data_IF_294827196254
#
_entry.id   IF_294827196254
#
_cell.length_a   1.000
_cell.length_b   1.000
_cell.length_c   1.000
_cell.angle_alpha   90.00
_cell.angle_beta   90.00
_cell.angle_gamma   90.00
#
_symmetry.space_group_name_H-M   'P 1'
#
loop_
_entity.id
_entity.type
_entity.pdbx_description
1 polymer ?
#
# COMPACT_ATOMS: atom_id res chain seq x y z
N UNK A 1 -8.48 11.10 -2.30
CA UNK A 1 -8.49 10.54 -0.64
C UNK A 1 -8.07 9.06 -1.39
N UNK A 2 -7.07 8.73 -0.79
CA UNK A 2 -6.63 7.29 -0.76
C UNK A 2 -7.05 6.46 0.58
N UNK A 3 -8.00 5.20 0.60
CA UNK A 3 -8.32 4.86 1.46
C UNK A 3 -7.61 3.43 1.63
N UNK A 4 -6.81 3.15 2.57
CA UNK A 4 -5.81 2.21 2.59
C UNK A 4 -6.40 1.44 3.38
N UNK A 5 -6.79 0.51 3.77
CA UNK A 5 -6.77 -0.29 4.49
C UNK A 5 -6.06 -1.97 4.94
N UNK A 6 -5.27 -2.08 5.86
CA UNK A 6 -4.62 -3.31 6.29
C UNK A 6 -5.32 -4.08 7.45
N UNK A 7 -5.74 -5.22 7.10
CA UNK A 7 -6.17 -6.00 7.46
C UNK A 7 -5.13 -7.21 8.12
N UNK A 8 -4.55 -7.59 9.16
CA UNK A 8 -3.66 -8.13 9.25
C UNK A 8 -3.77 -10.09 9.89
N UNK A 9 -5.61 -9.63 9.99
CA UNK A 9 -5.84 -10.75 10.49
C UNK A 9 -6.35 -11.64 9.66
N UNK A 10 -7.00 -11.05 9.10
CA UNK A 10 -7.92 -11.08 7.41
C UNK A 10 -7.06 -11.45 5.59
N UNK A 11 -5.46 -11.39 6.75
CA UNK A 11 -4.83 -10.84 5.79
C UNK A 11 -4.94 -10.73 4.15
N UNK A 12 -5.62 -9.84 4.40
CA UNK A 12 -6.27 -8.51 3.35
C UNK A 12 -5.74 -7.12 3.14
N UNK A 13 -5.41 -6.14 2.33
CA UNK A 13 -4.70 -5.03 1.90
C UNK A 13 -5.65 -4.76 0.67
N UNK A 14 -5.93 -3.63 1.18
CA UNK A 14 -6.62 -2.73 0.28
C UNK A 14 -6.45 -1.76 0.17
N UNK A 15 -6.32 -0.85 -1.04
CA UNK A 15 -6.09 0.66 -1.58
C UNK A 15 -6.58 0.78 -2.40
N UNK A 16 -7.58 1.98 -2.78
CA UNK A 16 -8.18 3.20 -3.56
C UNK A 16 -7.09 3.84 -4.04
N UNK A 17 -6.83 3.58 -5.12
CA UNK A 17 -5.99 4.58 -5.87
C UNK A 17 -7.09 6.04 -6.47
N UNK A 18 -6.70 6.85 -6.64
CA UNK A 18 -7.44 8.04 -7.26
C UNK A 18 -6.86 8.88 -8.89
N UNK A 19 -5.60 8.62 -8.27
CA UNK A 19 -4.76 9.37 -9.86
C UNK A 19 -3.54 8.87 -9.87
N UNK A 20 -3.33 7.31 -10.29
CA UNK A 20 -1.58 7.30 -10.41
C UNK A 20 -1.28 7.20 -11.92
N UNK A 21 -0.25 7.38 -12.03
CA UNK A 21 0.16 6.94 -13.42
C UNK A 21 1.13 5.71 -13.65
N UNK A 22 0.92 4.69 -14.38
CA UNK A 22 1.86 3.84 -15.12
C UNK A 22 3.07 4.17 -15.61
N UNK A 23 2.58 5.30 -16.74
CA UNK A 23 3.24 6.15 -17.34
C UNK A 23 3.22 7.41 -17.57
N UNK A 24 4.07 8.26 -18.15
CA UNK A 24 3.45 9.63 -18.62
C UNK A 24 2.22 10.11 -19.58
N UNK A 25 1.78 8.77 -19.68
CA UNK A 25 0.89 8.81 -20.79
C UNK A 25 -0.57 8.27 -20.60
N UNK A 26 -0.30 7.91 -18.78
CA UNK A 26 -1.72 6.50 -18.90
C UNK A 26 -1.79 6.98 -17.51
N UNK A 27 -2.73 7.25 -16.97
CA UNK A 27 -3.56 7.71 -15.84
C UNK A 27 -4.28 6.66 -15.70
N UNK A 28 -4.35 6.02 -14.38
CA UNK A 28 -5.25 5.01 -13.69
C UNK A 28 -5.98 5.98 -12.49
N UNK A 29 -7.33 6.33 -12.82
CA UNK A 29 -8.46 6.82 -12.28
C UNK A 29 -9.30 5.86 -11.68
N UNK A 30 -9.68 6.12 -10.56
CA UNK A 30 -10.54 5.20 -9.75
C UNK A 30 -10.66 3.37 -9.94
N UNK A 31 -9.23 3.21 -9.58
CA UNK A 31 -8.52 1.93 -9.15
C UNK A 31 -8.82 1.68 -8.04
N UNK A 32 -9.24 0.00 -7.72
CA UNK A 32 -8.57 -0.56 -6.15
C UNK A 32 -8.31 -1.85 -6.63
N UNK A 33 -6.93 -1.77 -5.85
CA UNK A 33 -5.96 -2.63 -5.63
C UNK A 33 -6.07 -3.52 -4.28
N UNK A 34 -6.25 -4.71 -4.02
CA UNK A 34 -6.32 -5.75 -3.28
C UNK A 34 -5.52 -6.83 -3.19
N UNK A 35 -4.30 -6.89 -2.61
CA UNK A 35 -3.47 -7.73 -1.99
C UNK A 35 -4.05 -8.70 -0.48
N UNK A 36 -4.25 -10.16 -0.93
CA UNK A 36 -4.59 -10.97 -0.36
C UNK A 36 -3.67 -12.00 0.21
N UNK A 37 -3.83 -13.54 0.92
CA UNK A 37 -3.41 -14.68 1.11
C UNK A 37 -2.06 -14.43 1.22
N UNK A 38 -1.29 -13.13 1.78
CA UNK A 38 -0.13 -13.42 1.45
C UNK A 38 1.06 -14.55 2.76
N UNK A 39 1.62 -14.81 2.68
CA UNK A 39 2.55 -15.65 3.48
C UNK A 39 3.36 -15.12 5.02
N UNK A 40 3.49 -14.08 4.42
CA UNK A 40 4.52 -12.95 5.38
C UNK A 40 4.20 -11.61 4.94
N UNK A 41 4.43 -10.49 5.80
CA UNK A 41 3.98 -9.36 5.79
C UNK A 41 5.33 -8.75 6.53
N UNK A 42 6.26 -8.06 5.86
CA UNK A 42 7.47 -7.10 6.48
C UNK A 42 7.00 -6.05 6.65
N UNK A 43 6.73 -5.05 7.65
CA UNK A 43 6.48 -3.43 8.02
C UNK A 43 7.68 -2.90 8.46
N UNK A 44 8.71 -1.90 7.62
CA UNK A 44 9.41 -1.25 8.22
C UNK A 44 8.85 0.48 8.52
N UNK A 45 9.25 1.29 9.28
CA UNK A 45 8.41 2.96 8.77
C UNK A 45 9.65 3.50 9.84
N UNK A 46 9.54 4.72 9.24
CA UNK A 46 10.86 5.55 9.12
C UNK A 46 9.86 6.90 9.90
N UNK A 47 9.79 7.16 10.92
CA UNK A 47 9.10 8.14 11.62
C UNK A 47 10.24 9.47 12.18
N UNK A 48 10.05 10.41 12.10
CA UNK A 48 10.76 11.90 12.28
C UNK A 48 10.51 11.60 13.88
N UNK A 49 11.97 11.96 14.54
CA UNK A 49 12.51 11.79 15.55
C UNK A 49 12.60 10.10 16.67
N UNK A 50 11.71 9.74 15.74
CA UNK A 50 12.45 7.69 16.35
C UNK A 50 13.12 6.80 15.68
N UNK A 51 12.95 7.12 14.44
CA UNK A 51 14.05 6.76 13.41
C UNK A 51 13.91 5.14 12.88
N UNK A 52 14.25 4.40 12.71
CA UNK A 52 13.57 3.11 12.09
C UNK A 52 12.69 1.92 12.58
N UNK A 53 11.32 1.60 12.68
CA UNK A 53 10.73 1.29 13.48
C UNK A 53 10.21 -0.36 13.19
N UNK A 54 10.65 -1.40 13.58
CA UNK A 54 9.72 -2.68 12.52
C UNK A 54 8.39 -2.13 13.49
N UNK A 55 7.41 -1.95 12.41
CA UNK A 55 6.20 -1.98 13.93
C UNK A 55 4.88 -3.16 13.12
N UNK A 56 4.86 -3.32 14.26
CA UNK A 56 3.70 -4.60 14.37
C UNK A 56 2.53 -4.09 14.35
N UNK A 57 2.09 -3.20 13.98
CA UNK A 57 0.50 -2.14 13.79
C UNK A 57 0.68 -1.01 13.59
N UNK A 58 0.51 -0.67 12.12
CA UNK A 58 0.63 0.51 11.63
C UNK A 58 -0.36 1.52 12.03
N UNK A 59 0.35 2.29 12.89
CA UNK A 59 -0.97 2.92 13.90
C UNK A 59 -1.73 4.39 13.28
N UNK A 60 -1.24 3.94 11.65
CA UNK A 60 -2.06 5.53 11.31
C UNK A 60 -2.11 4.86 9.64
N UNK A 61 -3.14 5.38 9.17
CA UNK A 61 -3.31 5.11 7.68
C UNK A 61 -2.31 5.72 6.94
N UNK A 62 -2.05 5.63 5.51
CA UNK A 62 -1.15 6.05 4.87
C UNK A 62 -1.44 7.49 4.28
N UNK A 63 -1.01 8.24 4.16
CA UNK A 63 -1.52 10.05 3.48
C UNK A 63 -1.53 9.61 1.80
N UNK A 64 -0.27 8.73 1.42
CA UNK A 64 -0.18 8.89 0.04
C UNK A 64 0.93 7.54 -0.33
N UNK A 65 0.27 6.40 -1.20
CA UNK A 65 1.40 5.57 -1.87
C UNK A 65 1.66 6.55 -2.50
N UNK A 66 3.33 6.19 -2.35
CA UNK A 66 4.38 7.10 -3.75
C UNK A 66 4.93 5.48 -4.51
N UNK A 67 4.78 4.44 -3.91
CA UNK A 67 5.59 3.07 -4.68
C UNK A 67 4.68 1.92 -4.38
N UNK A 68 4.79 1.13 -5.56
CA UNK A 68 3.84 -0.38 -6.13
C UNK A 68 4.57 -1.11 -6.43
N UNK A 69 5.92 -1.62 -6.49
CA UNK A 69 6.40 -2.70 -6.93
C UNK A 69 6.13 -4.35 -7.22
N UNK A 70 5.90 -4.58 -8.24
CA UNK A 70 6.25 -6.13 -8.48
C UNK A 70 7.72 -6.62 -8.59
N UNK A 71 8.06 -7.50 -7.17
CA UNK A 71 9.53 -7.53 -6.68
C UNK A 71 10.03 -9.20 -7.72
N UNK A 72 11.28 -9.36 -8.07
CA UNK A 72 11.35 -10.52 -9.21
C UNK A 72 10.98 -11.64 -8.55
N UNK A 73 11.32 -11.54 -7.14
CA UNK A 73 10.80 -12.75 -6.77
C UNK A 73 9.05 -13.27 -6.16
N UNK A 74 9.05 -11.94 -6.62
CA UNK A 74 6.92 -12.72 -6.80
C UNK A 74 6.77 -12.19 -5.67
N UNK A 75 7.29 -11.08 -4.67
CA UNK A 75 6.57 -10.73 -3.82
C UNK A 75 6.11 -8.62 -4.19
N UNK A 76 5.31 -8.15 -3.15
CA UNK A 76 4.98 -6.65 -3.65
C UNK A 76 5.63 -5.85 -2.27
N UNK A 77 6.11 -5.00 -3.07
CA UNK A 77 6.56 -3.79 -1.89
C UNK A 77 5.53 -2.51 -2.64
N UNK A 78 5.14 -2.31 -1.06
CA UNK A 78 4.11 -1.35 -1.35
C UNK A 78 5.08 -0.03 -0.12
N UNK A 79 5.10 1.43 -0.67
CA UNK A 79 6.25 2.42 -0.02
C UNK A 79 4.89 3.38 -0.02
N UNK A 80 5.24 4.58 0.64
CA UNK A 80 4.38 5.70 1.02
C UNK A 80 4.42 6.12 2.16
N UNK A 81 3.85 7.39 2.60
CA UNK A 81 4.03 8.26 3.60
C UNK A 81 2.79 8.12 4.95
N UNK A 82 3.26 8.38 5.88
CA UNK A 82 1.87 8.39 6.92
C UNK A 82 1.63 9.25 7.37
N UNK A 83 -0.33 9.63 7.48
CA UNK A 83 -1.10 10.45 7.19
C UNK A 83 -0.97 11.41 8.67
N UNK A 84 -0.56 10.84 9.65
CA UNK A 84 -0.50 11.09 11.80
C UNK A 84 1.14 11.03 11.91
N UNK A 85 1.85 10.36 11.77
CA UNK A 85 3.24 10.51 12.03
C UNK A 85 4.22 11.24 11.52
N UNK A 86 4.13 12.28 10.51
CA UNK A 86 4.99 12.63 9.46
C UNK A 86 5.99 11.70 9.36
N UNK A 87 6.02 10.63 8.23
CA UNK A 87 7.24 9.05 8.40
C UNK A 87 6.75 8.87 6.96
N UNK A 88 8.26 8.33 6.73
CA UNK A 88 7.83 7.22 5.73
C UNK A 88 7.42 5.61 5.99
N UNK A 89 7.01 4.65 5.27
CA UNK A 89 6.76 3.54 5.50
C UNK A 89 6.89 2.72 4.20
N UNK A 90 7.44 0.96 4.45
CA UNK A 90 7.66 0.46 3.36
C UNK A 90 7.03 -0.94 3.87
N UNK A 91 6.16 -1.66 3.38
CA UNK A 91 5.60 -2.89 3.21
C UNK A 91 5.59 -3.72 2.09
N UNK A 92 6.44 -5.23 2.78
CA UNK A 92 6.54 -6.35 1.81
C UNK A 92 5.80 -7.27 1.52
N UNK A 93 4.47 -7.74 0.80
CA UNK A 93 4.28 -8.70 0.91
C UNK A 93 4.46 -10.05 0.11
N UNK A 94 4.49 -11.18 1.23
CA UNK A 94 5.55 -12.08 0.58
C UNK A 94 4.27 -13.13 -0.12
N UNK A 95 4.45 -13.79 -1.76
CA UNK A 95 3.99 -14.39 -2.39
C UNK A 95 1.87 -13.96 -2.30
N UNK A 96 1.84 -12.46 -2.32
CA UNK A 96 0.49 -12.21 -2.26
C UNK A 96 -0.40 -12.69 -3.56
N UNK A 97 -1.93 -12.82 -3.47
CA UNK A 97 -2.62 -12.70 -4.46
C UNK A 97 -2.98 -11.66 -4.56
N UNK A 98 -3.38 -10.86 -5.71
CA UNK A 98 -3.34 -9.64 -6.66
C UNK A 98 -4.60 -9.73 -6.88
N UNK A 99 -5.71 -8.67 -6.78
CA UNK A 99 -6.77 -7.87 -7.37
C UNK A 99 -6.81 -6.83 -7.93
N UNK A 100 -7.16 -6.76 -8.79
CA UNK A 100 -7.26 -5.21 -9.69
C UNK A 100 -8.83 -4.64 -10.28
N UNK A 101 -9.22 -3.64 -9.47
CA UNK A 101 -10.98 -3.56 -9.68
C UNK A 101 -10.55 -2.00 -10.32
N UNK A 102 -11.43 -1.95 -11.46
CA UNK A 102 -11.64 -0.29 -11.83
C UNK A 102 -13.40 0.10 -11.20
N UNK A 103 -13.58 0.91 -10.36
CA UNK A 103 -14.47 1.38 -10.00
C UNK A 103 -15.03 2.85 -10.57
N UNK A 104 -15.62 2.29 -11.46
CA UNK A 104 -16.63 3.92 -12.01
C UNK A 104 -17.21 4.47 -11.17
N UNK A 105 -16.61 5.74 -10.95
CA UNK A 105 -17.38 7.20 -10.60
C UNK A 105 -18.58 6.77 -11.07
N UNK A 106 -20.06 6.34 -10.93
CA UNK A 106 -21.28 7.08 -11.71
C UNK A 106 -21.28 8.47 -11.52
N UNK A 107 -21.41 9.26 -12.38
CA UNK A 107 -21.26 10.01 -13.38
C UNK A 107 -22.52 11.17 -12.56
#
# INVERSE_FOLDING_TARGET
MLAMVLDRESQRFVVGVQAAYIEPSVELIGVRVELCAWSNLTLMAEVENQGHVTVDQLPSELSDICEFEMQPNGSIRVAGFLRQAYGWCEMTFQNPKMAVEYCYENS
#
